data_IF_230526969062
#
_entry.id   IF_230526969062
#
_cell.length_a   1.000
_cell.length_b   1.000
_cell.length_c   1.000
_cell.angle_alpha   90.00
_cell.angle_beta   90.00
_cell.angle_gamma   90.00
#
_symmetry.space_group_name_H-M   'P 1'
#
loop_
_entity.id
_entity.type
_entity.pdbx_description
1 polymer ?
#
# COMPACT_ATOMS: atom_id res chain seq x y z
N UNK A 1 5.27 3.16 -24.31
CA UNK A 1 4.89 2.02 -24.13
C UNK A 1 6.37 0.75 -24.82
N UNK A 2 6.44 0.20 -24.17
CA UNK A 2 6.85 -1.16 -24.87
C UNK A 2 6.34 -2.69 -25.02
N UNK A 3 6.49 -2.79 -25.92
CA UNK A 3 5.36 -4.09 -26.76
C UNK A 3 6.10 -5.34 -26.03
N UNK A 4 4.97 -6.58 -25.06
CA UNK A 4 5.86 -7.35 -24.99
C UNK A 4 4.91 -8.67 -25.49
N UNK A 5 5.73 -9.92 -25.76
CA UNK A 5 4.78 -10.98 -26.16
C UNK A 5 5.25 -11.98 -24.50
N UNK A 6 3.74 -12.30 -24.10
CA UNK A 6 3.89 -12.87 -22.83
C UNK A 6 2.81 -14.68 -22.96
N UNK A 7 3.13 -15.34 -22.85
CA UNK A 7 1.88 -16.50 -22.89
C UNK A 7 1.16 -16.44 -21.22
N UNK A 8 -0.23 -17.10 -21.65
CA UNK A 8 -0.68 -17.43 -20.47
C UNK A 8 -1.85 -18.52 -20.87
N UNK A 9 -1.98 -18.90 -20.01
CA UNK A 9 -3.42 -20.12 -20.08
C UNK A 9 -4.32 -20.06 -20.50
N UNK A 10 -5.01 -21.03 -20.71
CA UNK A 10 -6.09 -20.88 -21.25
C UNK A 10 -7.16 -20.13 -20.12
N UNK A 11 -7.17 -20.78 -18.72
CA UNK A 11 -7.86 -20.07 -17.50
C UNK A 11 -7.54 -19.11 -17.26
N UNK A 12 -6.43 -18.73 -17.25
CA UNK A 12 -6.04 -17.20 -17.49
C UNK A 12 -7.15 -16.00 -18.18
N UNK A 13 -6.67 -16.46 -19.47
CA UNK A 13 -7.14 -15.74 -20.55
C UNK A 13 -8.86 -15.35 -20.37
N UNK A 14 -9.48 -16.86 -19.91
CA UNK A 14 -10.73 -16.55 -19.78
C UNK A 14 -11.22 -15.83 -19.20
N UNK A 15 -10.67 -15.50 -17.67
CA UNK A 15 -10.84 -14.73 -16.47
C UNK A 15 -11.00 -13.16 -17.13
N UNK A 16 -9.70 -13.23 -17.58
CA UNK A 16 -8.90 -11.72 -18.37
C UNK A 16 -10.13 -11.49 -19.43
N UNK A 17 -11.12 -11.73 -20.17
CA UNK A 17 -12.16 -11.55 -21.05
C UNK A 17 -13.18 -11.43 -20.24
N UNK A 18 -13.18 -11.85 -19.28
CA UNK A 18 -14.58 -12.20 -18.09
C UNK A 18 -14.63 -10.32 -17.98
N UNK A 19 -13.50 -10.11 -16.85
CA UNK A 19 -13.08 -8.75 -16.79
C UNK A 19 -13.05 -7.54 -17.66
N UNK A 20 -12.69 -7.99 -18.38
CA UNK A 20 -12.45 -7.00 -19.86
C UNK A 20 -13.96 -6.37 -19.96
N UNK A 21 -14.47 -7.43 -19.64
CA UNK A 21 -16.11 -7.51 -20.36
C UNK A 21 -16.94 -6.48 -19.19
N UNK A 22 -16.75 -7.05 -18.10
CA UNK A 22 -17.49 -6.17 -16.85
C UNK A 22 -17.13 -4.94 -16.51
N UNK A 23 -15.63 -4.60 -16.68
CA UNK A 23 -15.04 -3.21 -16.43
C UNK A 23 -15.01 -2.30 -17.75
N UNK A 24 -15.25 -2.82 -18.72
CA UNK A 24 -15.20 -2.22 -20.33
C UNK A 24 -13.67 -1.36 -20.02
N UNK A 25 -12.93 -1.95 -19.73
CA UNK A 25 -11.74 -2.06 -20.32
C UNK A 25 -10.35 -2.80 -20.86
N UNK A 26 -9.42 -2.55 -21.58
CA UNK A 26 -9.06 -3.57 -22.55
C UNK A 26 -8.53 -4.83 -21.88
N UNK A 27 -8.10 -5.75 -22.39
CA UNK A 27 -6.95 -7.03 -21.35
C UNK A 27 -5.24 -6.21 -20.99
N UNK A 28 -4.78 -5.36 -22.22
CA UNK A 28 -3.87 -4.99 -22.08
C UNK A 28 -3.99 -4.13 -20.91
N UNK A 29 -5.08 -3.49 -20.64
CA UNK A 29 -4.97 -2.69 -19.66
C UNK A 29 -5.20 -3.04 -18.11
N UNK A 30 -6.49 -3.99 -18.16
CA UNK A 30 -6.36 -4.72 -17.15
C UNK A 30 -4.71 -5.50 -16.45
N UNK A 31 -3.71 -5.96 -17.85
CA UNK A 31 -2.57 -6.70 -17.36
C UNK A 31 -1.70 -5.48 -17.11
N UNK A 32 -1.87 -4.28 -17.59
CA UNK A 32 -0.87 -3.18 -16.81
C UNK A 32 -1.46 -3.33 -15.56
N UNK A 33 -3.01 -2.43 -14.63
CA UNK A 33 -3.21 -2.12 -13.71
C UNK A 33 -2.78 -3.04 -12.85
N UNK A 34 -3.08 -4.96 -13.39
CA UNK A 34 -2.38 -5.54 -12.03
C UNK A 34 -1.06 -5.95 -12.02
N UNK A 35 -0.36 -5.86 -12.98
CA UNK A 35 1.34 -5.51 -12.60
C UNK A 35 1.16 -4.18 -12.01
N UNK A 36 0.79 -2.76 -12.04
CA UNK A 36 1.14 -1.95 -11.27
C UNK A 36 0.78 -2.12 -10.27
N UNK A 37 -0.38 -1.97 -9.75
CA UNK A 37 -0.67 -2.42 -8.10
C UNK A 37 0.27 -3.49 -7.74
N UNK A 38 0.84 -4.71 -8.19
CA UNK A 38 1.56 -5.23 -7.30
C UNK A 38 3.01 -5.13 -7.42
N UNK A 39 3.48 -4.73 -8.48
CA UNK A 39 4.71 -3.67 -8.05
C UNK A 39 4.60 -2.13 -7.63
N UNK A 40 3.48 -1.67 -7.42
CA UNK A 40 3.27 -0.09 -6.94
C UNK A 40 2.92 -0.22 -5.36
N UNK A 41 2.53 -1.76 -4.85
CA UNK A 41 2.40 -1.78 -3.79
C UNK A 41 4.52 -1.89 -2.88
N UNK A 42 4.72 -0.97 -3.24
CA UNK A 42 6.23 -0.15 -2.85
C UNK A 42 6.29 -0.02 -1.67
N UNK A 43 7.03 -0.89 -1.00
CA UNK A 43 7.60 -0.88 0.47
C UNK A 43 7.92 0.54 0.47
N UNK A 44 8.82 0.96 -0.27
CA UNK A 44 8.97 2.43 -0.46
C UNK A 44 8.45 3.25 -0.48
N UNK A 45 6.87 3.37 -0.43
CA UNK A 45 6.27 4.58 -0.37
C UNK A 45 5.52 4.52 1.81
N UNK A 46 5.46 3.32 1.88
CA UNK A 46 5.28 2.91 3.21
C UNK A 46 6.66 3.58 3.91
N UNK A 47 7.68 3.04 3.46
CA UNK A 47 9.01 3.27 4.50
C UNK A 47 9.44 5.04 4.14
N UNK A 48 8.87 5.82 3.09
CA UNK A 48 8.50 7.20 3.03
C UNK A 48 7.80 7.89 3.82
N UNK A 49 6.97 7.09 3.75
CA UNK A 49 5.66 7.72 4.94
C UNK A 49 6.54 7.43 6.44
N UNK A 50 7.01 6.25 6.76
CA UNK A 50 7.27 6.14 8.30
C UNK A 50 8.95 7.18 8.65
N UNK A 51 9.35 7.04 7.77
CA UNK A 51 10.15 7.80 8.03
C UNK A 51 10.00 9.63 7.55
N UNK A 52 8.70 9.78 7.23
CA UNK A 52 8.33 11.17 6.98
C UNK A 52 7.14 11.53 8.67
N UNK A 53 7.13 10.44 9.32
CA UNK A 53 6.67 10.24 10.84
C UNK A 53 8.11 10.24 11.90
N UNK A 54 9.33 9.47 11.43
CA UNK A 54 10.13 9.26 12.04
C UNK A 54 11.01 10.66 12.56
N UNK A 55 10.49 11.04 14.44
CA UNK A 55 11.00 11.89 14.01
C UNK A 55 10.36 13.21 14.41
N UNK A 56 9.08 12.91 14.10
CA UNK A 56 8.13 14.14 14.55
C UNK A 56 8.19 14.58 16.03
N UNK A 57 8.37 13.36 17.00
CA UNK A 57 8.41 13.41 18.10
C UNK A 57 10.13 13.42 18.60
N UNK A 58 11.08 13.14 18.19
CA UNK A 58 12.86 13.29 18.18
C UNK A 58 12.85 14.61 19.10
N UNK A 59 12.27 16.03 19.00
CA UNK A 59 12.48 17.12 19.22
C UNK A 59 11.82 17.44 20.50
N UNK A 60 10.87 16.48 21.21
CA UNK A 60 9.77 16.92 22.37
C UNK A 60 10.81 15.96 23.23
N UNK A 61 11.73 16.79 24.08
CA UNK A 61 11.61 16.79 25.46
C UNK A 61 10.96 17.09 26.57
N UNK A 62 9.90 15.86 26.18
CA UNK A 62 8.92 15.70 27.04
C UNK A 62 9.20 14.32 28.00
N UNK A 63 9.49 14.50 29.64
CA UNK A 63 9.54 13.43 30.07
C UNK A 63 8.27 12.10 30.04
N UNK A 64 8.26 11.62 29.14
CA UNK A 64 7.83 9.97 28.76
C UNK A 64 6.69 9.47 30.30
N UNK A 65 7.51 9.49 31.25
CA UNK A 65 7.00 8.79 32.63
C UNK A 65 6.40 9.69 33.22
N UNK A 66 6.56 11.30 33.02
CA UNK A 66 6.11 12.15 34.07
C UNK A 66 4.80 12.14 33.04
N UNK A 67 4.73 11.84 31.97
CA UNK A 67 3.72 12.17 30.71
C UNK A 67 2.56 10.87 31.25
N UNK A 68 2.86 9.77 31.19
CA UNK A 68 2.59 8.49 31.03
C UNK A 68 1.94 8.30 32.63
N UNK A 69 2.55 9.25 33.82
CA UNK A 69 2.09 9.06 34.89
C UNK A 69 0.91 9.81 35.35
N UNK A 70 0.67 10.84 34.98
CA UNK A 70 -0.36 11.64 34.86
C UNK A 70 -1.56 11.03 34.21
N UNK A 71 -1.68 10.71 33.13
CA UNK A 71 -2.49 9.76 32.08
C UNK A 71 -2.73 8.70 32.78
N UNK A 72 -2.27 8.25 34.25
CA UNK A 72 -2.72 7.58 35.08
C UNK A 72 -3.44 7.65 36.53
N UNK A 73 -2.84 8.80 36.71
CA UNK A 73 -3.83 9.20 37.46
C UNK A 73 -5.16 9.57 37.40
N UNK A 74 -5.62 9.62 36.42
CA UNK A 74 -7.15 9.83 36.11
C UNK A 74 -7.63 8.26 35.85
N UNK A 75 -6.86 7.54 36.15
CA UNK A 75 -7.32 5.92 36.52
C UNK A 75 -6.92 5.39 37.40
N UNK A 76 -7.07 5.95 38.43
CA UNK A 76 -6.89 5.57 39.98
C UNK A 76 -8.29 5.10 40.20
N UNK A 77 -8.92 3.87 39.82
CA UNK A 77 -9.85 3.01 40.51
C UNK A 77 -9.45 2.67 41.76
#
# INVERSE_FOLDING_TARGET
MKRTQIYLDEEIFSILERESKMKKKSISELIRESIHEKYSYNSGKIIKHLNMVFGIWSDKDDDVYKYIRNIRKDREL
#
